data_IF_895333235350
#
_entry.id   IF_895333235350
#
_cell.length_a   1.000
_cell.length_b   1.000
_cell.length_c   1.000
_cell.angle_alpha   90.00
_cell.angle_beta   90.00
_cell.angle_gamma   90.00
#
_symmetry.space_group_name_H-M   'P 1'
#
loop_
_entity.id
_entity.type
_entity.pdbx_description
1 polymer ?
#
# COMPACT_ATOMS: atom_id res chain seq x y z
N UNK A 1 -10.24 -4.30 -2.60
CA UNK A 1 -10.08 -2.46 -2.07
C UNK A 1 -8.09 -2.28 -2.93
N UNK A 2 -7.99 -1.11 -3.45
CA UNK A 2 -6.86 -0.62 -4.08
C UNK A 2 -6.15 -0.29 -2.95
N UNK A 3 -4.99 -0.93 -3.35
CA UNK A 3 -3.77 -0.08 -2.15
C UNK A 3 -3.05 0.93 -2.88
N UNK A 4 -2.49 1.50 -2.23
CA UNK A 4 -2.10 2.69 -2.71
C UNK A 4 -0.15 3.44 -1.64
N UNK A 5 0.71 4.09 -1.84
CA UNK A 5 1.49 3.91 -1.31
C UNK A 5 1.94 5.83 -1.09
N UNK A 6 1.53 6.12 0.08
CA UNK A 6 1.58 7.38 0.24
C UNK A 6 3.05 7.98 -0.10
N UNK A 7 2.90 9.19 -0.63
CA UNK A 7 4.37 9.94 -1.06
C UNK A 7 5.25 10.45 0.13
N UNK A 8 4.76 10.79 1.26
CA UNK A 8 5.01 10.78 2.66
C UNK A 8 5.53 9.35 3.46
N UNK A 9 5.17 8.38 2.79
CA UNK A 9 5.48 7.02 3.37
C UNK A 9 4.33 6.08 3.40
N UNK A 10 3.79 5.32 4.04
CA UNK A 10 2.89 4.52 5.00
C UNK A 10 2.03 3.60 3.35
N UNK A 11 1.49 3.00 3.77
CA UNK A 11 0.35 2.35 3.14
C UNK A 11 -1.19 2.85 3.40
N UNK A 12 -2.42 2.61 2.22
CA UNK A 12 -3.65 3.44 3.03
C UNK A 12 -4.26 2.31 1.59
N UNK A 13 -5.44 2.14 1.78
CA UNK A 13 -6.49 1.75 0.88
C UNK A 13 -7.51 2.02 0.19
N UNK A 14 -8.52 2.21 -0.29
CA UNK A 14 -9.40 2.86 -1.08
C UNK A 14 -10.29 1.57 -1.78
N UNK A 15 -11.42 2.10 -1.78
CA UNK A 15 -12.66 1.48 -2.25
C UNK A 15 -12.38 1.79 -4.41
N UNK A 16 -12.50 2.89 -4.12
CA UNK A 16 -12.72 3.60 -5.72
C UNK A 16 -10.82 3.75 -6.13
N UNK A 17 -10.69 3.65 -7.47
CA UNK A 17 -9.85 4.21 -8.09
C UNK A 17 -9.40 5.59 -8.00
N UNK A 18 -8.28 6.08 -7.31
CA UNK A 18 -8.01 7.81 -7.10
C UNK A 18 -8.13 8.62 -8.12
N UNK A 19 -8.70 9.67 -8.35
CA UNK A 19 -8.10 10.85 -9.77
C UNK A 19 -6.34 11.00 -9.19
N UNK A 20 -5.76 11.66 -10.62
CA UNK A 20 -4.53 12.36 -10.61
C UNK A 20 -4.87 13.39 -9.08
N UNK A 21 -5.45 14.31 -9.11
CA UNK A 21 -5.47 15.40 -8.06
C UNK A 21 -5.76 14.55 -6.77
N UNK A 22 -6.65 13.79 -6.63
CA UNK A 22 -6.57 13.03 -4.99
C UNK A 22 -5.07 12.88 -4.42
N UNK A 23 -4.30 12.47 -5.80
CA UNK A 23 -2.93 11.77 -5.49
C UNK A 23 -2.15 12.43 -5.29
N UNK A 24 -2.10 13.56 -6.33
CA UNK A 24 -1.12 14.83 -6.27
C UNK A 24 -0.96 16.12 -4.80
N UNK A 25 -0.02 16.02 -4.20
CA UNK A 25 0.24 16.64 -3.65
C UNK A 25 0.79 18.34 -3.83
N UNK A 26 0.40 19.35 -4.10
CA UNK A 26 1.12 20.76 -4.38
C UNK A 26 2.07 21.00 -3.54
N UNK A 27 1.88 20.64 -2.61
CA UNK A 27 3.00 21.56 -1.35
C UNK A 27 4.20 20.38 -2.02
N UNK A 28 4.14 19.30 -1.66
CA UNK A 28 5.32 18.18 -2.02
C UNK A 28 5.77 18.35 -3.27
N UNK A 29 4.87 18.00 -4.43
CA UNK A 29 4.93 18.34 -5.70
C UNK A 29 5.41 16.77 -5.90
N UNK A 30 4.77 15.77 -5.43
CA UNK A 30 5.24 14.20 -5.26
C UNK A 30 3.34 13.69 -5.25
N UNK A 31 3.43 12.65 -6.11
CA UNK A 31 1.98 11.75 -6.09
C UNK A 31 2.42 10.72 -5.15
N UNK A 32 0.66 10.26 -4.47
CA UNK A 32 0.63 9.21 -4.20
C UNK A 32 0.90 7.84 -5.47
N UNK A 33 0.80 6.57 -4.88
CA UNK A 33 1.23 5.70 -6.30
C UNK A 33 0.61 4.40 -5.67
N UNK A 34 -0.24 4.04 -6.70
CA UNK A 34 -1.16 2.53 -6.79
C UNK A 34 -0.37 1.64 -7.09
N UNK A 35 -0.59 0.70 -6.35
CA UNK A 35 0.61 -0.55 -6.07
C UNK A 35 -0.59 -1.46 -6.79
N UNK A 36 -1.73 -1.95 -6.87
CA UNK A 36 -2.71 -2.93 -7.14
C UNK A 36 -3.50 -2.97 -6.24
N UNK A 37 -4.58 -3.95 -6.74
CA UNK A 37 -6.14 -4.23 -6.59
C UNK A 37 -5.53 -5.84 -5.59
N UNK A 38 -6.51 -5.99 -4.70
CA UNK A 38 -6.40 -7.01 -3.86
C UNK A 38 -8.32 -6.89 -3.10
N UNK A 39 -8.73 -7.85 -3.34
CA UNK A 39 -9.89 -8.59 -2.47
C UNK A 39 -9.49 -9.41 -1.01
N UNK A 40 -8.27 -10.12 -0.91
CA UNK A 40 -8.22 -10.64 0.06
C UNK A 40 -6.83 -10.82 0.76
N UNK A 41 -7.16 -11.52 1.90
CA UNK A 41 -5.48 -11.16 2.08
C UNK A 41 -4.26 -11.35 1.87
N UNK A 42 -4.79 -12.89 0.73
CA UNK A 42 -3.37 -13.07 0.21
C UNK A 42 -2.94 -12.95 -0.94
N UNK A 43 -4.42 -11.96 -1.82
CA UNK A 43 -3.86 -10.37 -2.80
C UNK A 43 -3.19 -9.62 -2.51
N UNK A 44 -3.19 -9.15 -1.16
CA UNK A 44 -2.69 -8.07 -0.66
C UNK A 44 -1.57 -8.36 -0.87
N UNK A 45 -1.23 -9.49 0.42
CA UNK A 45 0.68 -10.08 0.33
C UNK A 45 1.50 -10.09 -1.05
N UNK A 46 0.33 -11.13 -1.96
CA UNK A 46 0.98 -10.87 -3.11
C UNK A 46 1.68 -9.56 -3.64
N UNK A 47 0.59 -8.83 -3.51
CA UNK A 47 1.29 -7.20 -4.03
C UNK A 47 2.81 -6.24 -2.98
N UNK A 48 2.67 -6.78 -2.04
CA UNK A 48 3.62 -5.93 -1.06
C UNK A 48 4.85 -6.82 -0.96
N UNK A 49 4.24 -8.47 -1.22
CA UNK A 49 5.43 -9.08 -0.15
C UNK A 49 6.91 -8.84 -0.84
N UNK A 50 7.16 -8.71 -2.22
CA UNK A 50 8.33 -8.29 -3.01
C UNK A 50 8.79 -7.14 -2.74
N UNK A 51 7.98 -5.77 -1.68
CA UNK A 51 8.33 -4.64 -1.79
C UNK A 51 9.11 -4.68 0.02
N UNK A 52 8.59 -5.79 0.36
CA UNK A 52 8.55 -6.07 2.18
C UNK A 52 10.17 -6.41 2.64
N UNK A 53 10.40 -6.41 3.78
CA UNK A 53 11.59 -6.62 4.00
C UNK A 53 11.63 -8.20 4.95
N UNK A 54 11.70 -8.98 3.93
CA UNK A 54 11.53 -10.50 4.72
C UNK A 54 12.59 -10.84 5.39
N UNK A 55 13.60 -11.25 4.63
CA UNK A 55 14.91 -11.82 4.36
C UNK A 55 16.36 -10.35 4.75
N UNK A 56 16.07 -9.23 5.00
CA UNK A 56 17.29 -8.00 5.74
C UNK A 56 17.14 -7.27 3.95
N UNK A 57 16.98 -7.78 3.08
CA UNK A 57 17.13 -6.97 1.65
C UNK A 57 16.64 -5.72 2.21
N UNK A 58 15.89 -5.13 2.46
CA UNK A 58 15.14 -3.82 2.62
C UNK A 58 14.16 -3.84 2.10
N UNK A 59 12.85 -2.80 2.56
CA UNK A 59 11.43 -2.83 2.20
C UNK A 59 11.05 -1.91 3.64
N UNK A 60 9.50 -2.39 3.05
CA UNK A 60 8.71 -2.29 4.34
C UNK A 60 9.19 -2.95 5.30
N UNK A 61 8.86 -2.59 6.28
CA UNK A 61 8.49 -3.53 7.88
C UNK A 61 7.67 -4.41 8.20
N UNK A 62 7.75 -5.82 7.96
CA UNK A 62 7.20 -6.77 7.98
C UNK A 62 5.96 -6.75 9.28
N UNK A 63 6.39 -6.46 10.14
CA UNK A 63 5.41 -6.31 10.87
C UNK A 63 4.52 -5.10 10.71
N UNK A 64 4.71 -4.13 10.16
CA UNK A 64 3.74 -2.79 9.87
C UNK A 64 2.99 -3.50 8.48
N UNK A 65 3.60 -4.54 7.32
CA UNK A 65 2.51 -4.98 6.29
C UNK A 65 1.80 -5.68 6.88
N UNK A 66 1.83 -6.80 7.69
CA UNK A 66 0.66 -7.41 8.51
C UNK A 66 0.25 -6.93 9.28
N UNK A 67 0.07 -5.93 9.94
CA UNK A 67 -0.88 -5.21 10.43
C UNK A 67 -2.31 -4.28 9.28
N UNK A 68 -1.21 -3.39 8.77
CA UNK A 68 -1.68 -3.00 7.64
C UNK A 68 -3.03 -3.91 6.66
N UNK A 69 -2.31 -5.20 6.46
CA UNK A 69 -3.39 -5.92 5.99
C UNK A 69 -4.12 -6.39 6.62
N UNK A 70 -4.13 -7.03 8.11
CA UNK A 70 -4.97 -7.76 9.14
C UNK A 70 -6.07 -6.83 9.50
N UNK A 71 -5.57 -5.13 9.08
CA UNK A 71 -6.86 -4.11 9.83
C UNK A 71 -7.28 -3.96 8.24
N UNK A 72 -7.48 -4.48 7.26
CA UNK A 72 -7.97 -4.00 6.40
C UNK A 72 -8.76 -5.00 5.16
N UNK A 73 -8.30 -6.27 5.64
CA UNK A 73 -9.21 -7.35 5.07
C UNK A 73 -9.46 -8.35 6.25
N UNK A 74 -10.82 -8.96 6.12
CA UNK A 74 -11.66 -9.26 7.29
C UNK A 74 -11.10 -11.45 7.20
N UNK A 75 -10.55 -11.23 6.10
CA UNK A 75 -10.65 -13.29 6.50
C UNK A 75 -9.66 -13.77 6.90
#
# INVERSE_FOLDING_TARGET
MYIYEGHMGGLYTSDDVLDYEDLYCEECGDSDWLIGYAETREEAWNLLKDDTDIDGSGGWDYSYVREFINSNWDE
#
